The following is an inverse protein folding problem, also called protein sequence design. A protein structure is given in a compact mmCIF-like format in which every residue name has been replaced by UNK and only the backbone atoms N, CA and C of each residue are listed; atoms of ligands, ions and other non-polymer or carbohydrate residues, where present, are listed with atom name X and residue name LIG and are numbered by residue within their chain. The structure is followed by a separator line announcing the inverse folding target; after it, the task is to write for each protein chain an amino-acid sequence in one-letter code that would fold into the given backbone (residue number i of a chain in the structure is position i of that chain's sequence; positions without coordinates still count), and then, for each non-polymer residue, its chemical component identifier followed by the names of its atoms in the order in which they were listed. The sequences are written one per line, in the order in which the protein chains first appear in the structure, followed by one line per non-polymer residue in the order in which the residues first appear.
data_IF_452568717066
#
_entry.id   IF_452568717066
#
_cell.length_a   1.000
_cell.length_b   1.000
_cell.length_c   1.000
_cell.angle_alpha   90.00
_cell.angle_beta   90.00
_cell.angle_gamma   90.00
#
_symmetry.space_group_name_H-M   'P 1'
#
loop_
_entity.id
_entity.type
_entity.pdbx_description
1 polymer ?
#
# COMPACT_ATOMS: atom_id res chain seq x y z
N UNK A 1 3.94 13.66 -4.38
CA UNK A 1 2.34 13.43 -4.29
C UNK A 1 2.20 11.98 -5.16
N UNK A 2 1.26 11.97 -6.31
CA UNK A 2 0.90 11.23 -6.68
C UNK A 2 0.94 11.28 -8.25
N UNK A 3 1.75 10.22 -9.24
CA UNK A 3 1.68 11.08 -10.33
C UNK A 3 0.11 10.97 -11.38
N UNK A 4 -0.32 12.07 -11.71
CA UNK A 4 -1.42 12.56 -12.28
C UNK A 4 -1.41 11.97 -13.35
N UNK A 5 -2.80 11.50 -14.36
CA UNK A 5 -2.81 11.03 -15.48
C UNK A 5 -2.59 9.34 -15.74
N UNK A 6 -2.15 8.95 -14.75
CA UNK A 6 -1.83 7.07 -14.96
C UNK A 6 -3.06 6.28 -14.38
N UNK A 7 -2.73 5.22 -14.97
CA UNK A 7 -3.03 3.48 -14.86
C UNK A 7 -1.86 2.51 -14.10
N UNK A 8 -2.62 2.18 -12.96
CA UNK A 8 -1.38 1.68 -12.68
C UNK A 8 -1.84 -0.12 -12.57
N UNK A 9 -0.94 -1.08 -12.95
CA UNK A 9 -1.10 -2.62 -13.06
C UNK A 9 -2.07 -2.63 -14.39
N UNK A 10 -2.29 -4.30 -14.48
CA UNK A 10 -3.25 -4.94 -15.32
C UNK A 10 -3.75 -5.82 -15.22
N UNK A 11 -5.23 -6.20 -15.35
CA UNK A 11 -6.03 -7.43 -14.96
C UNK A 11 -5.77 -8.35 -16.44
N UNK A 12 -6.00 -9.92 -16.12
CA UNK A 12 -6.35 -10.81 -16.77
C UNK A 12 -7.44 -10.42 -18.01
N UNK A 13 -7.30 -11.31 -19.28
CA UNK A 13 -7.97 -10.62 -20.39
C UNK A 13 -10.28 -11.13 -19.67
N UNK A 14 -10.29 -11.40 -18.89
CA UNK A 14 -11.99 -11.48 -17.90
C UNK A 14 -11.59 -10.29 -16.51
N UNK A 15 -10.70 -10.06 -16.34
CA UNK A 15 -10.77 -8.83 -15.44
C UNK A 15 -10.60 -9.48 -14.26
N UNK A 16 -10.66 -10.66 -14.31
CA UNK A 16 -10.34 -11.08 -13.08
C UNK A 16 -9.53 -11.36 -11.78
N UNK A 17 -8.29 -11.65 -12.26
CA UNK A 17 -6.90 -11.01 -11.73
C UNK A 17 -6.20 -10.25 -12.09
N UNK A 18 -5.39 -9.47 -11.18
CA UNK A 18 -4.45 -8.83 -11.10
C UNK A 18 -3.46 -9.40 -11.79
N UNK A 19 -2.53 -9.05 -12.92
CA UNK A 19 -1.88 -10.00 -13.25
C UNK A 19 -0.31 -9.27 -13.88
N UNK A 20 -0.65 -7.70 -13.67
CA UNK A 20 0.74 -7.35 -13.85
C UNK A 20 0.46 -5.65 -12.60
N UNK A 21 1.35 -5.07 -12.01
CA UNK A 21 1.14 -4.17 -11.25
C UNK A 21 0.51 -4.57 -10.04
N UNK A 22 0.60 -5.60 -8.88
CA UNK A 22 0.14 -6.17 -7.99
C UNK A 22 0.44 -5.26 -7.06
N UNK A 23 -0.69 -4.93 -6.25
CA UNK A 23 -0.37 -4.11 -5.04
C UNK A 23 -1.69 -4.58 -3.84
N UNK A 24 -0.78 -5.03 -2.95
CA UNK A 24 -1.31 -5.79 -2.02
C UNK A 24 -1.94 -4.33 -0.79
N UNK A 25 -2.88 -4.37 0.05
CA UNK A 25 -3.40 -3.98 0.66
C UNK A 25 -2.63 -3.38 1.58
N UNK A 26 -1.61 -3.70 2.17
CA UNK A 26 -0.80 -3.59 3.07
C UNK A 26 0.49 -2.53 2.37
N UNK A 27 0.48 -2.81 1.34
CA UNK A 27 1.17 -1.80 0.36
C UNK A 27 0.50 -0.57 0.13
N UNK A 28 -0.73 -0.38 0.12
CA UNK A 28 -1.97 0.73 -0.61
C UNK A 28 -1.44 1.20 0.24
N UNK A 29 -2.46 1.15 1.90
CA UNK A 29 -2.46 1.63 2.86
C UNK A 29 -0.97 2.01 3.30
N UNK A 30 0.10 1.53 3.81
CA UNK A 30 1.73 2.01 3.53
C UNK A 30 1.54 3.40 2.48
N UNK A 31 1.43 3.41 1.35
CA UNK A 31 1.53 4.43 0.68
C UNK A 31 0.34 5.81 0.68
N UNK A 32 -0.96 5.35 1.11
CA UNK A 32 -1.74 6.19 1.71
C UNK A 32 -1.26 7.31 2.94
N UNK A 33 -0.81 6.35 3.65
CA UNK A 33 -0.16 6.88 4.99
C UNK A 33 1.00 8.18 4.62
N UNK A 34 1.74 7.50 3.83
CA UNK A 34 2.94 7.60 3.14
C UNK A 34 2.43 9.18 2.71
N UNK A 35 1.40 9.10 1.61
CA UNK A 35 1.13 10.16 1.02
C UNK A 35 0.76 11.77 1.85
N UNK A 36 0.11 11.28 2.99
CA UNK A 36 -0.52 12.05 4.60
C UNK A 36 0.45 12.18 5.22
N UNK A 37 1.92 11.95 5.00
CA UNK A 37 3.04 12.06 5.63
C UNK A 37 3.46 11.38 7.07
N UNK A 38 2.81 10.13 7.01
CA UNK A 38 2.74 9.62 8.60
C UNK A 38 3.33 8.46 7.69
N UNK A 39 4.16 7.48 9.07
CA UNK A 39 5.43 6.63 8.32
C UNK A 39 4.22 5.71 9.15
N UNK A 40 4.09 4.67 8.35
CA UNK A 40 3.17 3.61 8.91
C UNK A 40 3.77 2.34 9.63
N UNK A 41 4.98 2.44 9.88
CA UNK A 41 5.45 1.45 10.95
C UNK A 41 5.99 2.20 12.34
N UNK A 42 5.45 3.53 12.41
CA UNK A 42 5.65 3.98 13.64
C UNK A 42 4.23 4.43 14.07
N UNK A 43 3.01 4.01 13.23
CA UNK A 43 1.82 3.59 14.04
C UNK A 43 1.38 2.36 14.31
N UNK A 44 2.75 2.19 15.62
CA UNK A 44 1.92 0.87 15.77
C UNK A 44 2.10 0.65 17.18
N UNK A 45 0.74 0.33 17.79
CA UNK A 45 0.45 -0.04 19.18
C UNK A 45 0.52 -1.30 19.50
N UNK A 46 0.83 -1.35 20.90
CA UNK A 46 0.52 -2.77 21.66
C UNK A 46 -0.78 -3.10 22.01
N UNK A 47 -1.50 -4.65 21.63
CA UNK A 47 -2.85 -4.90 22.52
C UNK A 47 -2.62 -6.24 22.37
N UNK A 48 -2.97 -6.72 23.95
CA UNK A 48 -3.10 -7.61 23.98
C UNK A 48 -1.90 -8.84 23.89
N UNK A 49 -0.48 -7.96 24.19
CA UNK A 49 0.89 -8.40 24.21
C UNK A 49 1.42 -8.93 22.56
N UNK A 50 0.89 -8.30 21.72
CA UNK A 50 1.15 -8.04 20.34
C UNK A 50 1.38 -6.68 19.89
N UNK A 51 2.22 -6.64 18.93
CA UNK A 51 2.40 -4.96 18.34
C UNK A 51 1.49 -5.32 16.81
N UNK A 52 0.52 -4.32 17.16
CA UNK A 52 -0.61 -4.07 15.98
C UNK A 52 -0.47 -2.59 15.33
N UNK A 53 -0.47 -2.47 13.86
CA UNK A 53 -0.54 -1.49 12.85
C UNK A 53 -1.55 -1.82 11.48
N UNK A 54 -1.96 -0.98 11.04
CA UNK A 54 -2.63 -0.94 9.63
C UNK A 54 -2.40 -1.96 8.66
N UNK A 55 -1.12 -1.75 8.29
CA UNK A 55 -0.03 -2.87 7.23
C UNK A 55 0.13 -3.76 7.86
N UNK A 56 -0.33 -4.33 9.56
CA UNK A 56 0.65 -5.77 9.77
C UNK A 56 2.38 -5.90 9.56
N UNK A 57 2.61 -6.95 10.08
CA UNK A 57 4.38 -7.15 9.52
C UNK A 57 4.32 -6.38 8.21
N UNK A 58 3.79 -6.44 7.03
CA UNK A 58 4.46 -6.14 5.79
C UNK A 58 3.91 -4.74 5.70
N UNK A 59 4.04 -4.34 4.38
CA UNK A 59 3.79 -2.94 3.39
C UNK A 59 5.15 -2.25 3.40
N UNK A 60 4.85 -1.91 1.75
CA UNK A 60 6.11 -1.07 1.10
C UNK A 60 5.33 0.18 0.56
N UNK A 61 5.81 1.07 0.35
CA UNK A 61 5.69 2.19 -0.49
C UNK A 61 5.41 1.76 -1.72
N UNK A 62 4.36 1.91 -2.72
CA UNK A 62 4.59 1.50 -4.34
C UNK A 62 4.57 3.44 -4.73
N UNK A 63 5.97 2.76 -4.84
CA UNK A 63 6.87 4.21 -5.67
C UNK A 63 6.53 4.59 -6.83
N UNK A 64 6.39 3.67 -7.43
CA UNK A 64 6.08 3.40 -9.08
C UNK A 64 5.04 5.01 -9.41
N UNK A 65 4.03 4.66 -8.15
CA UNK A 65 2.58 5.94 -8.68
C UNK A 65 3.35 7.19 -7.80
N UNK A 66 4.26 7.31 -7.04
CA UNK A 66 4.92 8.32 -6.47
C UNK A 66 5.43 9.86 -7.64
N UNK A 67 4.81 10.40 -7.34
CA UNK A 67 5.24 12.07 -8.68
C UNK A 67 6.42 12.39 -7.36
#
# INVERSE_FOLDING_TARGET
GVKGGMTHGKTDEYGYAAVEGKVHIHDWHATILHLLGLNHKRLTFNYAGRDFRLTDVHGNVVKEILA
#
